data_IF_344529770455
#
_entry.id   IF_344529770455
#
_cell.length_a   1.000
_cell.length_b   1.000
_cell.length_c   1.000
_cell.angle_alpha   90.00
_cell.angle_beta   90.00
_cell.angle_gamma   90.00
#
_symmetry.space_group_name_H-M   'P 1'
#
loop_
_entity.id
_entity.type
_entity.pdbx_description
1 polymer ?
#
# COMPACT_ATOMS: atom_id res chain seq x y z
N UNK A 1 7.32 -3.25 15.66
CA UNK A 1 7.61 -2.68 14.64
C UNK A 1 6.61 -2.94 13.97
N UNK A 2 5.98 -1.94 13.42
CA UNK A 2 4.88 -1.91 12.04
C UNK A 2 5.40 -2.03 11.02
N UNK A 3 4.84 -3.64 10.08
CA UNK A 3 5.44 -3.98 9.06
C UNK A 3 3.86 -3.28 7.79
N UNK A 4 4.47 -2.84 6.99
CA UNK A 4 4.07 -2.53 5.44
C UNK A 4 2.62 -4.35 5.88
N UNK A 5 1.20 -3.89 5.55
CA UNK A 5 0.69 -4.78 4.85
C UNK A 5 -0.08 -4.50 3.34
N UNK A 6 0.58 -4.27 2.59
CA UNK A 6 0.24 -3.67 1.07
C UNK A 6 -1.08 -5.39 0.70
N UNK A 7 -2.26 -5.02 0.58
CA UNK A 7 -3.48 -5.78 0.27
C UNK A 7 -3.18 -6.64 -1.81
N UNK A 8 -2.43 -5.75 -2.33
CA UNK A 8 -2.26 -5.97 -3.39
C UNK A 8 -0.43 -6.61 -3.81
N UNK A 9 0.03 -7.01 -2.57
CA UNK A 9 0.94 -7.19 -2.69
C UNK A 9 1.37 -8.24 -1.29
N UNK A 10 1.25 -9.84 -1.49
CA UNK A 10 1.66 -10.76 -0.34
C UNK A 10 2.80 -10.99 0.09
N UNK A 11 2.99 -10.97 1.35
CA UNK A 11 4.10 -10.80 1.87
C UNK A 11 5.48 -10.27 2.19
N UNK A 12 4.70 -8.68 1.97
CA UNK A 12 6.23 -7.15 2.23
C UNK A 12 6.17 -7.42 3.57
N UNK A 13 7.31 -7.66 4.35
CA UNK A 13 7.68 -6.92 5.74
C UNK A 13 8.53 -6.15 5.97
N UNK A 14 8.45 -5.26 5.20
CA UNK A 14 8.93 -3.51 5.34
C UNK A 14 8.83 -3.06 6.53
N UNK A 15 9.23 -1.98 7.21
CA UNK A 15 8.66 -0.96 8.04
C UNK A 15 8.97 0.43 7.74
N UNK A 16 9.41 0.58 6.94
CA UNK A 16 9.36 1.86 6.34
C UNK A 16 8.20 2.75 5.47
N UNK A 17 7.31 2.44 6.57
CA UNK A 17 5.51 3.40 6.29
C UNK A 17 5.62 4.64 5.64
N UNK A 18 5.41 4.85 4.35
CA UNK A 18 4.71 5.67 3.74
C UNK A 18 3.52 6.98 3.81
N UNK A 19 2.85 5.50 3.82
CA UNK A 19 1.19 6.44 4.21
C UNK A 19 0.68 4.94 4.61
N UNK A 20 -0.93 5.48 5.50
CA UNK A 20 -1.63 4.29 5.40
C UNK A 20 -3.14 4.55 4.25
N UNK A 21 -3.57 3.21 3.85
CA UNK A 21 -4.91 3.43 3.33
C UNK A 21 -5.94 2.91 4.27
N UNK A 22 -7.11 3.51 3.67
CA UNK A 22 -8.62 2.54 4.33
C UNK A 22 -9.26 1.80 3.02
N UNK A 23 -9.21 0.01 3.44
CA UNK A 23 -9.89 -0.91 2.91
C UNK A 23 -10.90 -1.53 3.24
N UNK A 24 -12.40 -1.51 3.46
CA UNK A 24 -13.45 -2.37 4.08
C UNK A 24 -12.95 -1.74 5.28
N UNK A 25 -13.16 -0.90 5.81
CA UNK A 25 -13.02 -0.01 7.08
C UNK A 25 -11.77 -0.16 8.19
N UNK A 26 -10.90 -1.06 7.42
CA UNK A 26 -9.58 -1.76 7.95
C UNK A 26 -8.47 -0.21 7.19
N UNK A 27 -7.64 0.05 8.55
CA UNK A 27 -6.68 1.05 8.24
C UNK A 27 -5.07 0.49 8.31
N UNK A 28 -4.41 0.46 6.82
CA UNK A 28 -3.24 -0.60 6.22
C UNK A 28 -2.00 0.30 6.20
N UNK A 29 -1.11 -0.02 6.43
CA UNK A 29 0.18 0.75 6.70
C UNK A 29 0.84 0.15 5.18
N UNK A 30 1.08 1.08 4.00
CA UNK A 30 1.78 0.94 2.76
C UNK A 30 3.46 1.57 3.04
N UNK A 31 4.21 0.56 3.08
CA UNK A 31 5.71 1.15 3.02
C UNK A 31 5.73 2.07 1.67
N UNK A 32 6.86 2.79 1.30
CA UNK A 32 7.27 3.44 0.14
C UNK A 32 7.63 2.93 -1.20
N UNK A 33 8.31 1.23 -1.18
CA UNK A 33 8.17 0.93 -2.44
C UNK A 33 6.86 0.00 -3.04
N UNK A 34 6.14 -0.23 -2.34
CA UNK A 34 4.34 -0.81 -2.32
C UNK A 34 3.55 0.45 -2.82
N UNK A 35 4.18 1.59 -2.08
CA UNK A 35 3.35 3.34 -2.73
C UNK A 35 3.99 3.39 -4.13
N UNK A 36 5.25 3.01 -4.30
CA UNK A 36 5.60 3.44 -5.96
C UNK A 36 4.99 2.76 -6.82
N UNK A 37 4.60 1.24 -6.27
CA UNK A 37 4.34 0.22 -7.93
C UNK A 37 2.88 1.00 -7.70
N UNK A 38 2.12 1.36 -6.52
CA UNK A 38 0.90 2.02 -6.90
C UNK A 38 0.48 2.89 -7.53
N UNK A 39 1.20 3.91 -7.21
CA UNK A 39 1.15 5.15 -7.54
C UNK A 39 2.17 4.97 -9.68
N UNK A 40 2.43 4.52 -9.31
CA UNK A 40 3.26 3.90 -10.89
C UNK A 40 2.00 3.10 -11.97
N UNK A 41 1.51 2.55 -10.91
CA UNK A 41 0.46 1.94 -12.31
C UNK A 41 -0.55 2.78 -12.31
N UNK A 42 -0.68 2.93 -13.97
CA UNK A 42 -2.04 3.81 -14.59
C UNK A 42 -3.19 3.28 -14.45
N UNK A 43 -3.61 3.22 -13.65
CA UNK A 43 -4.74 2.70 -13.01
C UNK A 43 -5.91 4.28 -13.22
N UNK A 44 -6.17 4.40 -14.18
CA UNK A 44 -7.66 5.51 -14.16
C UNK A 44 -9.03 4.86 -14.03
N UNK A 45 -9.42 5.74 -13.17
CA UNK A 45 -11.03 5.24 -12.76
C UNK A 45 -11.68 6.36 -13.92
N UNK A 46 -12.48 5.35 -14.62
CA UNK A 46 -13.27 5.21 -15.89
C UNK A 46 -13.55 6.83 -16.11
N UNK A 47 -13.87 7.54 -17.30
CA UNK A 47 -14.39 8.30 -18.14
C UNK A 47 -15.07 9.04 -17.35
#
# INVERSE_FOLDING_TARGET
MEHCKNPWKNNCKSENIKLYIQIKGEKLPICTQCWSSIADDEVSWGD
#
